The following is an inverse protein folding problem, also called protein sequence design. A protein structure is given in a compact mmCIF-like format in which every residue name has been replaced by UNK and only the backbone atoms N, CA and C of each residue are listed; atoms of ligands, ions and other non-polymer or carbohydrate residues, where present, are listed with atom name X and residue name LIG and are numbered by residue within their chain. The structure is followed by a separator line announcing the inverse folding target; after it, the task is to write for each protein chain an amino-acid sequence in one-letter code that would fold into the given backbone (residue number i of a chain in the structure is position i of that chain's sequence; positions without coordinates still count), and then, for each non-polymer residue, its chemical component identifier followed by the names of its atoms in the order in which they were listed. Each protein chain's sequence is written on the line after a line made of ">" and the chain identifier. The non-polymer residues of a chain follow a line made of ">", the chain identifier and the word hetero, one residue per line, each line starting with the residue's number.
data_IF_985934717011
#
_entry.id   IF_985934717011
#
_cell.length_a   1.000
_cell.length_b   1.000
_cell.length_c   1.000
_cell.angle_alpha   90.00
_cell.angle_beta   90.00
_cell.angle_gamma   90.00
#
_symmetry.space_group_name_H-M   'P 1'
#
loop_
_entity.id
_entity.type
_entity.pdbx_description
1 polymer ?
#
# COMPACT_ATOMS: atom_id res chain seq x y z
N UNK A 1 -9.23 35.01 -4.45
CA UNK A 1 -8.04 34.08 -3.97
C UNK A 1 -6.77 34.48 -3.49
N UNK A 2 -6.88 34.74 -2.41
CA UNK A 2 -5.38 35.04 -1.44
C UNK A 2 -4.36 34.33 -2.16
N UNK A 3 -3.49 34.44 -3.05
CA UNK A 3 -2.15 33.35 -3.67
C UNK A 3 -1.53 33.48 -1.97
N UNK A 4 -1.33 32.60 -1.16
CA UNK A 4 -1.13 32.42 0.33
C UNK A 4 0.69 32.30 -0.31
N UNK A 5 1.89 32.71 0.13
CA UNK A 5 3.40 32.75 0.51
C UNK A 5 3.40 31.52 1.50
N UNK A 6 4.20 30.40 1.36
CA UNK A 6 4.83 29.30 2.32
C UNK A 6 5.90 29.82 2.56
N UNK A 7 6.49 29.44 3.70
CA UNK A 7 8.17 29.69 4.38
C UNK A 7 8.62 28.43 4.60
N UNK A 8 7.60 27.54 5.07
CA UNK A 8 8.43 26.02 5.08
C UNK A 8 6.91 25.15 4.42
N UNK A 9 8.03 23.75 3.92
CA UNK A 9 7.27 22.78 3.76
C UNK A 9 5.96 22.52 5.12
N UNK A 10 6.22 22.27 6.41
CA UNK A 10 5.35 22.44 7.02
C UNK A 10 4.25 23.67 7.28
N UNK A 11 4.24 24.00 6.88
CA UNK A 11 3.16 25.44 6.74
C UNK A 11 2.32 24.95 5.46
N UNK A 12 2.58 23.70 4.77
CA UNK A 12 1.35 23.18 3.57
C UNK A 12 0.53 22.37 4.40
N UNK A 13 0.93 21.80 5.73
CA UNK A 13 0.40 20.61 6.02
C UNK A 13 -0.64 20.91 6.48
N UNK A 14 -1.86 20.43 6.32
CA UNK A 14 -3.26 20.59 6.43
C UNK A 14 -3.75 21.78 5.49
N UNK A 15 -5.15 22.58 5.58
CA UNK A 15 -5.66 23.03 4.74
C UNK A 15 -6.25 22.77 3.68
N UNK A 16 -6.51 21.01 3.21
CA UNK A 16 -6.60 20.36 2.23
C UNK A 16 -7.96 20.30 1.78
N UNK A 17 -7.96 20.22 0.77
CA UNK A 17 -9.71 20.45 -0.19
C UNK A 17 -10.17 19.77 0.34
N UNK A 18 -11.71 19.98 -0.09
CA UNK A 18 -12.90 19.30 0.20
C UNK A 18 -13.68 18.64 -1.11
N UNK A 19 -13.92 17.88 -2.05
CA UNK A 19 -14.06 17.77 -2.95
C UNK A 19 -15.28 16.85 -2.82
N UNK A 20 -16.77 17.80 -3.37
CA UNK A 20 -17.53 16.63 -3.53
C UNK A 20 -17.64 15.36 -4.67
N UNK A 21 -18.52 14.26 -4.37
CA UNK A 21 -18.07 13.08 -5.32
C UNK A 21 -19.37 12.71 -5.96
N UNK A 22 -19.66 13.75 -7.24
CA UNK A 22 -20.72 13.06 -8.22
C UNK A 22 -20.82 12.26 -9.18
N UNK A 23 -20.16 11.21 -9.66
CA UNK A 23 -20.02 10.41 -10.64
C UNK A 23 -20.51 8.99 -9.86
N UNK A 24 -19.99 9.05 -8.78
CA UNK A 24 -20.48 7.40 -7.84
C UNK A 24 -22.05 7.73 -7.44
N UNK A 25 -22.37 6.68 -7.23
CA UNK A 25 -23.88 6.30 -6.86
C UNK A 25 -23.75 6.32 -5.61
N UNK A 26 -24.53 7.78 -4.99
CA UNK A 26 -23.80 8.05 -3.15
C UNK A 26 -25.94 7.96 -2.76
N UNK A 27 -26.76 7.29 -3.63
CA UNK A 27 -28.30 7.33 -3.05
C UNK A 27 -28.53 8.64 -2.79
N UNK A 28 -29.46 9.07 -1.86
CA UNK A 28 -29.83 10.59 -1.52
C UNK A 28 -28.76 11.00 -0.44
N UNK A 29 -27.25 11.10 -0.67
CA UNK A 29 -26.72 11.68 0.46
C UNK A 29 -25.37 12.62 -0.89
N UNK A 30 -25.45 13.46 -0.19
CA UNK A 30 -23.91 14.66 -0.54
C UNK A 30 -22.82 13.82 0.14
N UNK A 31 -21.66 12.99 -0.90
CA UNK A 31 -20.86 12.34 -0.10
C UNK A 31 -19.74 13.31 -0.43
N UNK A 32 -18.94 13.56 0.31
CA UNK A 32 -17.43 14.46 -0.14
C UNK A 32 -16.20 13.72 0.76
N UNK A 33 -15.23 13.71 -0.09
CA UNK A 33 -13.81 13.17 0.33
C UNK A 33 -12.86 14.26 0.79
N UNK A 34 -12.20 14.59 1.72
CA UNK A 34 -11.05 15.43 2.45
C UNK A 34 -10.14 14.60 1.89
N UNK A 35 -9.16 14.98 0.71
CA UNK A 35 -7.87 14.85 0.06
C UNK A 35 -6.81 15.50 0.90
N UNK A 36 -6.70 14.61 1.42
CA UNK A 36 -5.67 14.14 2.60
C UNK A 36 -4.31 13.80 1.98
N UNK A 37 -4.51 13.13 1.01
CA UNK A 37 -3.12 12.87 -0.15
C UNK A 37 -2.62 14.01 -0.40
N UNK A 38 -3.12 14.92 -0.29
CA UNK A 38 -2.57 16.48 -0.83
C UNK A 38 -1.79 16.95 0.03
N UNK A 39 -1.55 16.64 1.20
CA UNK A 39 -0.43 16.80 2.32
C UNK A 39 0.92 16.70 1.77
N UNK A 40 1.72 17.41 2.05
CA UNK A 40 3.56 17.25 1.31
C UNK A 40 4.05 16.29 1.39
N UNK A 41 4.01 15.22 2.24
CA UNK A 41 4.10 14.03 2.12
C UNK A 41 3.34 12.92 1.81
N UNK A 42 2.80 13.29 1.62
CA UNK A 42 0.98 12.32 0.71
C UNK A 42 0.40 11.60 1.47
N UNK A 43 -0.15 11.93 2.82
CA UNK A 43 -0.91 11.57 3.63
C UNK A 43 -1.67 12.52 5.26
N UNK A 44 -2.64 12.17 5.70
CA UNK A 44 -2.93 12.35 6.40
C UNK A 44 -1.85 12.40 8.06
N UNK A 45 -1.17 11.48 7.88
CA UNK A 45 -0.14 11.45 8.81
C UNK A 45 0.92 12.73 8.60
N UNK A 46 0.66 13.41 7.75
CA UNK A 46 1.73 14.79 8.15
C UNK A 46 1.20 15.26 9.35
N UNK A 47 -0.40 15.72 9.53
CA UNK A 47 -0.50 16.13 10.55
C UNK A 47 -0.22 15.50 11.77
N UNK A 48 -0.36 14.59 11.92
CA UNK A 48 -0.09 13.36 13.34
C UNK A 48 1.77 13.96 13.33
N UNK A 49 2.19 13.62 12.52
CA UNK A 49 3.73 14.16 12.78
C UNK A 49 4.43 15.50 12.92
N UNK A 50 3.86 16.44 12.44
CA UNK A 50 4.02 17.34 12.94
C UNK A 50 3.65 18.06 14.34
N UNK A 51 2.34 17.40 15.08
CA UNK A 51 2.27 17.84 16.10
C UNK A 51 2.56 16.77 17.04
N UNK A 52 2.88 15.51 16.96
CA UNK A 52 3.33 15.00 18.06
C UNK A 52 5.03 15.32 18.01
N UNK A 53 5.81 15.76 16.69
CA UNK A 53 7.55 16.50 17.26
C UNK A 53 6.98 17.94 17.73
N UNK A 54 6.17 18.70 17.55
CA UNK A 54 5.86 20.33 18.51
C UNK A 54 5.68 19.72 19.29
N UNK A 55 4.49 19.08 19.64
CA UNK A 55 4.25 18.87 21.03
C UNK A 55 5.50 18.35 22.17
N UNK A 56 6.22 17.49 21.50
CA UNK A 56 7.71 17.04 21.87
C UNK A 56 8.46 18.18 22.46
N UNK A 57 8.98 19.05 21.27
CA UNK A 57 9.84 20.22 21.38
C UNK A 57 8.87 20.80 22.81
N UNK A 58 7.94 21.25 22.66
CA UNK A 58 6.99 22.39 23.56
C UNK A 58 7.30 21.89 24.87
N UNK A 59 6.79 20.38 25.23
CA UNK A 59 7.63 19.21 26.56
C UNK A 59 8.79 19.78 26.42
N UNK A 60 10.21 20.10 26.08
CA UNK A 60 11.40 19.78 25.98
C UNK A 60 11.73 17.98 26.57
N UNK A 61 11.20 17.46 25.75
CA UNK A 61 11.38 15.92 25.60
C UNK A 61 12.38 15.81 24.29
N UNK A 62 12.32 16.75 23.27
CA UNK A 62 13.07 16.16 22.14
C UNK A 62 13.61 17.77 22.02
N UNK A 63 15.16 17.77 21.89
CA UNK A 63 15.83 19.04 21.94
C UNK A 63 16.44 19.03 20.73
N UNK A 64 16.79 20.58 20.10
CA UNK A 64 16.93 20.73 19.23
C UNK A 64 18.42 20.29 18.52
N UNK A 65 18.04 19.42 17.45
CA UNK A 65 19.20 18.54 16.39
C UNK A 65 18.92 17.03 16.92
N UNK A 66 18.34 17.02 18.41
CA UNK A 66 18.07 15.62 18.47
C UNK A 66 17.46 14.57 17.71
N UNK A 67 17.31 13.04 18.39
CA UNK A 67 17.24 11.78 17.55
C UNK A 67 15.73 11.59 17.99
N UNK A 68 15.25 11.61 16.82
CA UNK A 68 13.76 10.62 16.72
C UNK A 68 13.62 9.18 16.56
N UNK A 69 12.87 8.55 17.42
CA UNK A 69 12.70 6.73 16.99
C UNK A 69 11.33 6.47 16.53
N UNK A 70 11.41 6.18 15.88
CA UNK A 70 9.76 5.06 15.62
C UNK A 70 9.32 4.00 14.78
N UNK A 71 8.64 3.27 15.25
CA UNK A 71 8.83 1.56 14.36
C UNK A 71 7.47 1.90 13.65
N UNK A 72 8.01 2.09 12.59
CA UNK A 72 6.78 2.41 11.30
C UNK A 72 8.23 2.58 10.04
N UNK A 73 7.24 1.82 8.70
CA UNK A 73 7.20 2.16 7.68
C UNK A 73 6.34 2.76 6.85
N UNK A 74 5.11 3.02 7.51
CA UNK A 74 4.06 3.40 6.72
C UNK A 74 3.61 5.40 6.59
N UNK A 75 3.26 5.50 6.85
CA UNK A 75 2.79 6.90 6.24
C UNK A 75 2.93 7.24 7.70
N UNK A 76 2.85 7.21 8.53
CA UNK A 76 3.93 7.79 10.03
C UNK A 76 5.54 7.85 10.22
N UNK A 77 6.02 7.55 8.93
CA UNK A 77 7.23 6.95 9.07
C UNK A 77 7.87 7.68 7.84
N UNK A 78 7.04 8.50 7.32
CA UNK A 78 7.01 9.11 6.09
C UNK A 78 7.50 10.82 5.96
N UNK A 79 5.50 10.87 7.21
CA UNK A 79 5.69 12.36 7.52
C UNK A 79 6.57 12.52 8.68
N UNK A 80 7.05 11.69 10.00
CA UNK A 80 8.12 12.09 10.55
C UNK A 80 9.59 12.24 9.77
N UNK A 81 10.28 11.95 8.41
CA UNK A 81 10.78 12.19 7.61
C UNK A 81 10.90 13.55 7.73
N UNK A 82 9.96 14.18 6.53
CA UNK A 82 9.71 15.12 6.34
C UNK A 82 9.96 16.28 7.16
N UNK A 83 9.27 16.07 8.58
CA UNK A 83 9.50 17.17 9.45
C UNK A 83 10.64 16.85 10.43
N UNK A 84 11.30 15.32 10.35
CA UNK A 84 12.81 15.98 11.10
C UNK A 84 13.31 16.02 10.02
N UNK A 85 13.79 15.98 8.90
CA UNK A 85 14.81 16.94 7.70
C UNK A 85 14.27 18.02 7.78
N UNK A 86 12.99 19.11 7.86
CA UNK A 86 13.21 20.22 7.66
C UNK A 86 13.23 20.89 8.76
N UNK A 87 13.67 20.06 10.22
CA UNK A 87 14.05 20.89 11.42
C UNK A 87 15.44 20.51 12.28
N UNK A 88 15.93 19.46 11.01
CA UNK A 88 17.46 19.17 11.62
C UNK A 88 17.22 18.12 12.47
N UNK A 89 16.14 17.15 12.63
CA UNK A 89 16.39 16.13 13.77
C UNK A 89 16.97 14.99 12.71
N UNK A 90 17.73 13.86 13.46
CA UNK A 90 17.79 12.90 13.24
C UNK A 90 16.54 11.91 13.21
N UNK A 91 16.85 11.20 12.24
CA UNK A 91 15.54 10.23 12.32
C UNK A 91 15.51 9.03 12.31
N UNK A 92 15.79 7.95 13.01
CA UNK A 92 15.48 6.74 13.19
C UNK A 92 14.36 5.89 12.85
N UNK A 93 14.51 4.71 11.48
CA UNK A 93 12.88 4.26 11.71
C UNK A 93 12.98 2.68 11.78
N UNK A 94 12.75 1.90 12.80
CA UNK A 94 12.41 0.42 12.85
C UNK A 94 11.58 -0.26 12.08
N UNK A 95 11.49 -0.63 11.11
CA UNK A 95 11.00 -1.44 9.75
C UNK A 95 10.72 -2.99 9.61
N UNK A 96 9.59 -3.60 9.94
CA UNK A 96 9.72 -4.58 9.38
C UNK A 96 10.47 -4.98 7.91
N UNK A 97 10.93 -6.66 7.68
CA UNK A 97 11.57 -6.88 6.97
C UNK A 97 10.49 -7.29 5.93
N UNK A 98 9.48 -7.31 5.81
CA UNK A 98 7.88 -7.85 5.13
C UNK A 98 8.15 -6.76 3.94
N UNK A 99 8.22 -5.42 4.57
CA UNK A 99 7.81 -4.23 3.74
C UNK A 99 8.40 -4.08 2.90
N UNK A 100 7.98 -3.13 1.09
CA UNK A 100 8.49 -3.34 0.09
C UNK A 100 9.75 -2.40 -0.19
N UNK A 101 10.08 -2.98 -0.95
CA UNK A 101 11.79 -1.26 -1.29
C UNK A 101 11.27 -0.24 -1.09
N UNK A 102 10.42 0.32 -1.99
CA UNK A 102 10.14 1.49 -2.35
C UNK A 102 9.81 2.23 -1.33
N UNK A 103 8.98 1.80 0.02
CA UNK A 103 8.51 2.57 1.33
C UNK A 103 10.10 2.38 1.90
N UNK A 104 10.62 1.83 1.64
CA UNK A 104 12.60 1.97 2.54
C UNK A 104 13.53 3.05 1.68
N UNK A 105 12.92 3.06 0.32
CA UNK A 105 13.98 3.66 -0.58
C UNK A 105 13.53 5.35 -0.40
N UNK A 106 12.08 5.45 -0.14
CA UNK A 106 11.44 6.97 -0.07
C UNK A 106 11.51 7.25 1.43
N UNK A 107 11.99 7.05 2.63
CA UNK A 107 12.02 6.65 3.73
C UNK A 107 13.75 7.26 3.93
N UNK A 108 14.63 6.81 3.47
CA UNK A 108 15.73 6.81 2.97
C UNK A 108 16.36 8.00 1.82
N UNK A 109 15.26 8.33 1.31
CA UNK A 109 15.80 9.91 0.55
C UNK A 109 14.86 10.80 0.84
N UNK A 110 14.49 10.79 2.15
CA UNK A 110 13.97 11.68 3.02
C UNK A 110 15.11 11.93 4.29
N UNK A 111 16.18 11.32 4.12
CA UNK A 111 17.24 11.55 5.70
C UNK A 111 16.77 10.06 6.65
N UNK A 112 15.84 9.56 6.37
CA UNK A 112 15.92 8.41 7.78
C UNK A 112 17.06 7.35 7.71
N UNK A 113 17.01 7.28 8.81
CA UNK A 113 18.25 6.04 8.90
C UNK A 113 16.98 4.64 9.46
N UNK A 114 16.97 3.88 8.25
CA UNK A 114 15.76 2.74 8.56
C UNK A 114 17.20 1.01 8.81
N UNK A 115 16.40 1.02 9.78
CA UNK A 115 16.96 -0.29 10.34
C UNK A 115 16.03 -1.16 10.51
N UNK A 116 16.33 -2.53 9.33
CA UNK A 116 15.65 -3.76 9.48
C UNK A 116 15.32 -4.76 10.46
N UNK A 117 13.90 -4.76 10.82
CA UNK A 117 14.22 -6.40 11.90
C UNK A 117 13.35 -7.32 11.24
N UNK A 118 13.28 -8.45 12.17
CA UNK A 118 12.45 -9.56 11.52
C UNK A 118 11.14 -9.60 12.25
N UNK A 119 10.26 -9.67 10.70
CA UNK A 119 8.57 -9.62 10.55
C UNK A 119 8.09 -10.80 11.24
N UNK A 120 8.68 -11.96 11.61
CA UNK A 120 8.30 -13.35 11.73
C UNK A 120 8.16 -13.49 13.26
N UNK A 121 8.31 -11.99 14.31
CA UNK A 121 8.01 -12.22 15.54
C UNK A 121 7.16 -11.59 16.32
N UNK A 122 6.28 -12.46 17.36
CA UNK A 122 5.65 -11.07 17.98
C UNK A 122 6.08 -10.26 18.66
N UNK A 123 5.20 -9.75 19.82
CA UNK A 123 4.99 -8.44 20.69
C UNK A 123 6.12 -9.46 22.19
N UNK A 124 6.80 -8.68 22.42
CA UNK A 124 7.11 -9.26 23.52
C UNK A 124 9.06 -9.65 23.57
N UNK A 125 8.91 -10.09 22.21
CA UNK A 125 10.11 -10.50 21.02
C UNK A 125 11.15 -9.33 20.86
N UNK A 126 12.43 -9.81 21.92
CA UNK A 126 13.31 -8.46 21.44
C UNK A 126 13.68 -7.57 20.13
N UNK A 127 13.35 -8.47 18.96
CA UNK A 127 13.55 -8.08 17.50
C UNK A 127 11.84 -7.22 17.30
N UNK A 128 10.68 -7.77 17.62
CA UNK A 128 9.67 -7.02 17.83
C UNK A 128 9.57 -5.64 17.11
N UNK A 129 9.49 -4.83 15.96
CA UNK A 129 9.44 -3.56 15.32
C UNK A 129 9.83 -2.71 16.82
N UNK A 130 8.33 -2.78 17.48
CA UNK A 130 7.98 -1.65 18.69
C UNK A 130 8.61 -1.66 19.93
N UNK A 131 9.03 -3.14 20.21
CA UNK A 131 9.56 -3.71 21.31
C UNK A 131 11.55 -3.44 21.04
N UNK A 132 11.77 -2.95 19.86
CA UNK A 132 13.15 -2.73 19.16
C UNK A 132 13.16 -1.56 19.50
N UNK A 133 11.95 -0.60 18.98
CA UNK A 133 12.42 0.79 18.93
C UNK A 133 12.39 1.43 20.07
N UNK A 134 11.31 0.84 20.81
CA UNK A 134 11.29 1.77 22.32
C UNK A 134 12.95 1.41 22.91
N UNK A 135 13.28 0.13 23.14
CA UNK A 135 14.47 -0.13 23.50
C UNK A 135 15.88 1.00 23.14
N UNK A 136 15.61 0.79 21.83
CA UNK A 136 16.41 2.03 20.98
C UNK A 136 16.65 2.85 21.24
N UNK A 137 15.49 3.95 21.81
CA UNK A 137 15.58 5.06 22.19
C UNK A 137 15.97 4.83 23.28
N UNK A 138 15.70 4.12 24.41
CA UNK A 138 16.14 3.83 25.87
C UNK A 138 17.51 3.82 25.63
N UNK A 139 18.28 3.50 25.42
CA UNK A 139 19.85 2.96 25.01
C UNK A 139 20.73 4.39 24.15
N UNK A 140 19.74 5.10 23.95
CA UNK A 140 20.53 6.07 22.90
C UNK A 140 20.30 7.52 23.87
N UNK A 141 21.45 8.70 24.16
CA UNK A 141 21.36 9.55 24.65
C UNK A 141 20.78 10.97 24.22
N UNK A 142 19.29 10.98 24.41
CA UNK A 142 18.87 12.39 23.81
C UNK A 142 18.01 11.97 22.67
N UNK A 143 17.43 10.90 22.41
CA UNK A 143 16.57 10.30 21.85
C UNK A 143 15.13 10.25 22.52
N UNK A 144 14.04 10.52 21.79
CA UNK A 144 12.97 10.61 21.73
C UNK A 144 12.09 9.51 21.02
N UNK A 145 11.47 8.40 21.94
CA UNK A 145 10.35 7.57 20.99
C UNK A 145 9.16 8.08 21.09
N UNK A 146 8.81 8.16 19.38
CA UNK A 146 6.89 8.98 19.07
C UNK A 146 6.08 8.34 19.76
N UNK A 147 6.20 7.16 19.99
CA UNK A 147 5.00 5.77 20.71
C UNK A 147 3.81 6.49 19.57
N UNK A 148 3.69 6.50 18.47
CA UNK A 148 2.13 7.17 17.73
C UNK A 148 1.09 5.97 18.59
N UNK A 149 0.97 5.43 19.12
CA UNK A 149 -0.43 4.40 19.17
C UNK A 149 -0.41 5.07 20.73
N UNK A 150 0.49 5.66 21.58
CA UNK A 150 0.19 6.09 22.83
C UNK A 150 0.04 7.38 23.04
N UNK A 151 0.88 8.40 22.10
CA UNK A 151 1.01 9.69 21.77
C UNK A 151 -0.15 10.61 21.55
N UNK A 152 -0.94 11.40 22.95
CA UNK A 152 -2.16 12.38 23.04
C UNK A 152 -1.60 12.92 22.17
N UNK A 153 -0.44 13.63 21.57
CA UNK A 153 -0.73 14.79 20.46
C UNK A 153 -0.99 14.14 18.77
N UNK A 154 -1.05 12.63 18.79
CA UNK A 154 -1.62 12.07 17.48
C UNK A 154 -3.11 12.64 17.44
N UNK A 155 -4.10 12.19 18.22
CA UNK A 155 -5.43 13.02 18.22
C UNK A 155 -5.73 14.24 18.11
N UNK A 156 -4.48 14.85 19.07
CA UNK A 156 -4.60 16.18 18.93
C UNK A 156 -4.39 17.03 17.84
N UNK A 157 -3.46 16.25 17.02
CA UNK A 157 -3.17 16.59 15.40
C UNK A 157 -5.15 16.80 14.71
N UNK A 158 -5.98 16.12 14.62
CA UNK A 158 -7.48 16.11 14.19
C UNK A 158 -7.78 17.02 14.94
N UNK A 159 -7.98 17.29 16.06
CA UNK A 159 -8.86 18.01 17.19
C UNK A 159 -8.76 18.91 16.99
N UNK A 160 -7.59 19.67 16.70
CA UNK A 160 -7.03 21.35 16.25
C UNK A 160 -6.77 21.88 14.98
N UNK A 161 -6.76 20.89 14.34
CA UNK A 161 -6.89 21.11 12.54
C UNK A 161 -7.94 20.10 11.51
N UNK A 162 -7.93 19.07 11.52
CA UNK A 162 -9.15 18.17 10.86
C UNK A 162 -10.59 18.48 11.06
N UNK A 163 -10.75 18.57 12.06
CA UNK A 163 -11.89 18.55 12.64
C UNK A 163 -12.09 20.22 12.37
N UNK A 164 -11.83 20.97 12.41
CA UNK A 164 -11.75 22.64 12.21
C UNK A 164 -12.15 22.88 10.88
N UNK A 165 -11.26 22.24 9.93
CA UNK A 165 -11.18 22.21 8.52
C UNK A 165 -12.67 22.15 8.27
N UNK A 166 -12.83 20.60 7.94
CA UNK A 166 -13.99 20.22 8.35
C UNK A 166 -15.39 20.85 8.57
N UNK A 167 -15.46 21.06 9.87
CA UNK A 167 -16.41 22.15 10.01
C UNK A 167 -16.97 23.20 9.67
N UNK A 168 -15.77 23.85 9.15
CA UNK A 168 -15.57 25.38 8.43
C UNK A 168 -16.23 25.50 6.92
N UNK A 169 -15.69 24.16 6.25
CA UNK A 169 -16.05 24.13 4.82
C UNK A 169 -16.68 23.33 4.87
N UNK A 170 -18.04 22.74 5.46
CA UNK A 170 -19.21 22.60 5.46
C UNK A 170 -20.16 23.44 6.01
N UNK A 171 -19.98 24.37 6.64
CA UNK A 171 -20.42 25.42 7.43
C UNK A 171 -21.24 24.76 9.07
N UNK A 172 -20.45 24.02 9.24
CA UNK A 172 -20.95 23.45 10.45
C UNK A 172 -22.23 21.98 10.33
N UNK A 173 -22.59 22.21 8.71
CA UNK A 173 -23.32 21.06 8.51
C UNK A 173 -22.85 19.52 7.97
N UNK A 174 -22.95 18.94 9.25
CA UNK A 174 -22.09 17.33 8.91
C UNK A 174 -23.19 16.49 9.80
N UNK A 175 -23.60 15.79 8.79
CA UNK A 175 -24.40 14.26 9.04
C UNK A 175 -23.34 13.00 10.11
N UNK A 176 -22.78 12.94 9.01
CA UNK A 176 -22.05 11.36 9.33
C UNK A 176 -20.50 11.64 9.17
N UNK A 177 -19.55 10.95 9.72
CA UNK A 177 -18.23 11.13 9.24
C UNK A 177 -17.49 9.57 9.30
N UNK A 178 -17.00 8.80 8.20
CA UNK A 178 -16.42 7.24 7.83
C UNK A 178 -15.35 7.22 7.69
N UNK A 179 -14.71 6.70 9.17
CA UNK A 179 -13.40 6.50 9.31
C UNK A 179 -12.43 5.57 9.37
N UNK A 180 -10.96 5.37 9.27
CA UNK A 180 -10.58 3.96 9.76
C UNK A 180 -9.61 3.98 10.48
N UNK A 181 -9.38 3.01 11.23
CA UNK A 181 -8.34 2.79 12.74
C UNK A 181 -7.41 2.26 12.14
N UNK A 182 -6.22 2.96 12.34
CA UNK A 182 -5.05 2.16 12.49
C UNK A 182 -4.42 2.91 14.52
N UNK A 183 -3.87 3.75 14.37
CA UNK A 183 -3.73 4.34 15.76
C UNK A 183 -4.53 4.62 16.26
N UNK A 184 -5.68 4.91 15.74
CA UNK A 184 -6.72 5.47 16.48
C UNK A 184 -6.69 6.85 16.49
N UNK A 185 -5.79 8.12 16.14
CA UNK A 185 -6.07 9.50 16.50
C UNK A 185 -7.23 10.40 15.68
N UNK A 186 -6.83 9.49 14.40
CA UNK A 186 -8.20 10.42 13.54
C UNK A 186 -9.10 10.52 14.81
N UNK A 187 -10.17 9.60 14.46
CA UNK A 187 -11.22 8.81 15.24
C UNK A 187 -11.13 9.38 16.69
N UNK A 188 -10.01 9.55 17.59
CA UNK A 188 -10.47 10.14 18.69
C UNK A 188 -10.32 11.55 18.77
N UNK A 189 -9.43 12.00 17.73
CA UNK A 189 -9.81 13.60 18.05
C UNK A 189 -10.48 13.84 16.96
N UNK A 190 -11.04 13.76 15.86
CA UNK A 190 -12.35 14.13 15.46
C UNK A 190 -13.82 14.13 16.43
N UNK A 191 -13.95 12.77 17.17
CA UNK A 191 -14.71 12.40 18.04
C UNK A 191 -15.02 13.52 19.45
N UNK A 192 -13.61 13.92 19.64
CA UNK A 192 -13.57 14.98 21.10
C UNK A 192 -13.53 16.02 20.47
N UNK A 193 -13.01 16.91 19.36
CA UNK A 193 -13.90 18.04 19.03
C UNK A 193 -15.30 18.28 18.27
N UNK A 194 -15.91 17.03 17.76
CA UNK A 194 -17.49 17.19 17.69
C UNK A 194 -18.22 17.13 18.47
N UNK A 195 -17.83 16.35 19.91
CA UNK A 195 -18.39 15.92 20.96
C UNK A 195 -18.89 17.47 21.37
N UNK A 196 -18.45 18.36 21.68
CA UNK A 196 -18.32 19.76 21.96
C UNK A 196 -19.15 20.86 21.03
N UNK A 197 -18.68 20.75 19.24
CA UNK A 197 -19.34 21.49 18.59
C UNK A 197 -20.27 21.11 17.21
N UNK A 198 -20.50 19.32 17.14
CA UNK A 198 -22.10 19.23 16.41
C UNK A 198 -22.40 17.50 17.68
N UNK A 199 -22.75 17.41 18.57
CA UNK A 199 -22.73 16.66 18.74
C UNK A 199 -23.59 15.29 18.41
N UNK A 200 -24.44 15.99 17.04
CA UNK A 200 -25.20 15.04 16.19
C UNK A 200 -24.53 14.17 15.15
N UNK A 201 -23.41 14.84 14.87
CA UNK A 201 -22.60 14.26 13.96
C UNK A 201 -22.40 12.50 14.09
N UNK A 202 -23.24 11.68 13.40
CA UNK A 202 -22.60 9.88 13.84
C UNK A 202 -21.29 9.79 12.96
N UNK A 203 -20.38 9.28 13.86
CA UNK A 203 -18.77 8.19 13.70
C UNK A 203 -19.60 7.18 13.03
N UNK A 204 -18.73 7.02 11.86
CA UNK A 204 -18.83 5.56 11.28
C UNK A 204 -17.79 4.48 11.05
N UNK A 205 -17.51 3.50 11.23
CA UNK A 205 -16.15 2.87 11.28
C UNK A 205 -16.32 2.15 9.99
N UNK A 206 -15.04 2.11 9.35
CA UNK A 206 -14.74 1.05 7.79
C UNK A 206 -13.29 0.71 8.57
N UNK A 207 -13.82 -0.85 8.45
CA UNK A 207 -13.03 -1.56 8.87
C UNK A 207 -12.67 -3.11 7.95
N UNK A 208 -11.35 -3.63 7.51
CA UNK A 208 -10.71 -4.33 6.93
C UNK A 208 -11.22 -5.97 7.27
N UNK A 209 -12.04 -6.45 6.21
CA UNK A 209 -12.12 -7.47 6.95
C UNK A 209 -11.20 -8.73 7.28
N UNK A 210 -11.02 -8.96 8.47
CA UNK A 210 -10.16 -10.15 9.53
C UNK A 210 -9.11 -8.78 10.72
N UNK A 211 -9.34 -7.86 10.62
CA UNK A 211 -9.20 -6.75 11.94
C UNK A 211 -10.49 -6.45 12.64
N UNK A 212 -10.30 -6.95 14.14
CA UNK A 212 -11.36 -7.14 14.91
C UNK A 212 -11.72 -5.84 15.14
N UNK A 213 -11.84 -4.79 14.74
CA UNK A 213 -12.77 -3.73 15.26
C UNK A 213 -14.21 -3.06 15.13
N UNK A 214 -14.80 -3.96 13.90
CA UNK A 214 -15.65 -4.08 14.09
C UNK A 214 -16.59 -4.72 14.81
N UNK A 215 -16.35 -5.99 15.06
CA UNK A 215 -16.64 -7.18 15.70
C UNK A 215 -16.20 -6.37 17.19
N UNK A 216 -15.86 -5.41 17.68
CA UNK A 216 -16.12 -4.85 18.87
C UNK A 216 -16.87 -3.52 19.07
N UNK A 217 -16.99 -2.91 18.14
CA UNK A 217 -18.06 -2.00 17.66
C UNK A 217 -19.74 -2.50 17.98
N UNK A 218 -19.72 -4.26 17.06
CA UNK A 218 -21.11 -4.48 16.84
C UNK A 218 -21.17 -5.50 18.00
N UNK A 219 -20.58 -5.82 18.91
CA UNK A 219 -20.70 -6.69 19.76
C UNK A 219 -20.06 -6.79 21.57
N UNK A 220 -19.31 -5.50 21.50
CA UNK A 220 -18.37 -5.35 22.72
C UNK A 220 -17.28 -6.30 23.00
N UNK A 221 -16.99 -7.88 22.14
CA UNK A 221 -16.17 -8.26 22.09
C UNK A 221 -15.21 -8.36 21.03
N UNK A 222 -13.67 -9.16 21.14
CA UNK A 222 -13.32 -9.20 20.01
C UNK A 222 -13.50 -10.48 19.09
N UNK A 223 -13.14 -10.25 17.79
CA UNK A 223 -13.25 -10.84 16.54
C UNK A 223 -12.21 -11.75 16.55
N UNK A 224 -12.04 -12.83 15.74
CA UNK A 224 -11.30 -13.93 15.07
C UNK A 224 -10.37 -12.65 14.17
N UNK A 225 -9.45 -12.87 14.45
CA UNK A 225 -8.06 -11.94 13.44
C UNK A 225 -7.70 -12.60 12.19
N UNK A 226 -8.14 -11.92 11.32
CA UNK A 226 -7.55 -12.60 9.81
C UNK A 226 -6.83 -12.16 9.31
N UNK A 227 -6.13 -12.15 7.83
CA UNK A 227 -5.34 -11.38 7.86
C UNK A 227 -5.87 -10.18 6.02
N UNK A 228 -5.46 -9.14 6.11
CA UNK A 228 -6.32 -8.33 5.07
C UNK A 228 -4.22 -7.57 4.21
N UNK A 229 -5.03 -7.20 3.26
CA UNK A 229 -4.17 -5.93 2.17
C UNK A 229 -3.92 -4.80 2.36
N UNK A 230 -5.14 -4.35 2.80
CA UNK A 230 -5.07 -2.65 3.10
C UNK A 230 -4.37 -2.14 3.70
N UNK A 231 -3.88 -1.51 3.38
CA UNK A 231 -2.50 -0.84 4.82
C UNK A 231 -3.05 0.66 5.50
N UNK A 232 -2.81 0.68 6.37
CA UNK A 232 -2.67 1.71 7.44
C UNK A 232 -3.93 2.01 8.42
N UNK A 233 -4.93 0.87 8.05
CA UNK A 233 -5.90 0.60 9.17
C UNK A 233 -6.26 -0.82 9.06
N UNK A 234 -7.23 -1.23 10.22
CA UNK A 234 -7.39 -2.26 10.61
C UNK A 234 -6.14 -3.08 11.48
N UNK A 235 -6.93 -3.67 12.93
CA UNK A 235 -5.79 -3.87 14.02
C UNK A 235 -6.23 -5.57 14.33
N UNK A 236 -4.93 -5.73 14.64
CA UNK A 236 -6.02 -7.05 15.68
C UNK A 236 -5.40 -7.04 17.14
N UNK A 237 -5.54 -5.78 17.92
CA UNK A 237 -5.55 -4.99 19.30
C UNK A 237 -6.60 -4.17 19.09
N UNK A 238 -7.15 -3.54 20.33
CA UNK A 238 -7.63 -1.73 20.52
C UNK A 238 -6.84 -1.15 20.66
N UNK A 239 -6.49 0.12 19.32
CA UNK A 239 -5.30 0.91 20.06
C UNK A 239 -6.10 1.94 20.74
N UNK A 240 -4.74 2.30 21.98
CA UNK A 240 -5.33 3.23 23.01
C UNK A 240 -6.51 4.13 22.64
N UNK A 241 -5.54 4.92 21.29
CA UNK A 241 -6.40 6.52 21.50
C UNK A 241 -7.64 6.36 20.34
N UNK A 242 -8.00 5.24 20.37
CA UNK A 242 -9.23 4.93 19.41
C UNK A 242 -10.65 4.71 20.25
N UNK A 243 -11.60 5.72 20.49
CA UNK A 243 -12.76 5.90 21.27
C UNK A 243 -13.72 4.92 20.35
N UNK A 244 -13.96 3.86 20.06
CA UNK A 244 -15.12 3.10 19.62
C UNK A 244 -16.42 2.98 20.17
N UNK A 245 -16.49 3.16 21.44
CA UNK A 245 -17.95 3.53 21.84
C UNK A 245 -18.27 4.83 21.44
N UNK A 246 -18.08 5.65 20.86
CA UNK A 246 -18.27 6.56 19.92
C UNK A 246 -18.71 6.61 18.82
N UNK A 247 -18.67 5.34 18.47
CA UNK A 247 -18.97 4.73 16.66
C UNK A 247 -20.44 4.19 17.22
N UNK A 248 -21.25 4.88 15.51
CA UNK A 248 -22.66 4.55 15.38
C UNK A 248 -22.50 3.30 15.08
N UNK A 249 -22.04 2.79 13.70
CA UNK A 249 -22.02 1.54 13.15
C UNK A 249 -20.62 1.46 12.87
N UNK A 250 -20.68 0.01 12.33
CA UNK A 250 -19.09 -0.44 11.65
C UNK A 250 -19.38 -0.95 10.31
N UNK A 251 -18.97 -0.89 9.15
CA UNK A 251 -18.93 -1.92 8.16
C UNK A 251 -17.48 -2.48 7.68
N UNK A 252 -17.53 -4.01 7.45
CA UNK A 252 -16.38 -4.32 7.41
C UNK A 252 -16.36 -4.87 5.50
N UNK A 253 -15.08 -4.36 4.79
CA UNK A 253 -15.18 -4.23 3.92
C UNK A 253 -13.75 -5.27 3.58
N UNK A 254 -13.85 -5.40 2.36
CA UNK A 254 -12.93 -6.57 1.54
C UNK A 254 -11.89 -6.33 1.10
N UNK A 255 -10.63 -6.84 1.00
CA UNK A 255 -9.72 -6.02 0.17
C UNK A 255 -9.98 -6.16 -1.36
N UNK A 256 -10.77 -7.24 -1.97
CA UNK A 256 -11.54 -6.63 -3.32
C UNK A 256 -12.16 -5.61 -3.26
N UNK A 257 -13.33 -5.60 -2.13
CA UNK A 257 -14.37 -4.17 -2.65
C UNK A 257 -13.43 -3.51 -2.19
N UNK A 258 -12.48 -3.14 -1.35
CA UNK A 258 -11.51 -2.08 -1.05
C UNK A 258 -10.64 -1.71 -2.27
N UNK A 259 -10.16 -2.58 -3.02
CA UNK A 259 -9.33 -1.91 -4.25
C UNK A 259 -9.75 -1.72 -5.44
N UNK A 260 -11.17 -2.66 -5.74
CA UNK A 260 -12.25 -2.28 -6.93
C UNK A 260 -12.80 -0.75 -6.42
N UNK A 261 -12.77 -0.39 -5.26
CA UNK A 261 -13.49 0.91 -4.98
C UNK A 261 -12.55 2.17 -5.00
N UNK A 262 -11.26 1.90 -4.81
CA UNK A 262 -10.23 2.89 -4.91
C UNK A 262 -9.53 3.11 -6.67
N UNK A 263 -9.51 2.06 -7.55
CA UNK A 263 -9.53 1.81 -8.92
C UNK A 263 -10.87 2.64 -9.66
N UNK A 264 -11.99 2.54 -8.91
CA UNK A 264 -12.98 2.97 -9.58
C UNK A 264 -12.75 4.39 -8.88
N UNK A 265 -13.00 4.86 -7.96
CA UNK A 265 -12.62 6.74 -7.61
C UNK A 265 -11.79 7.20 -8.72
N UNK A 266 -10.40 6.82 -8.88
CA UNK A 266 -9.79 7.22 -10.20
C UNK A 266 -9.93 7.52 -10.96
N UNK A 267 -10.89 6.09 -11.96
CA UNK A 267 -11.48 6.10 -13.35
C UNK A 267 -12.63 6.76 -13.16
N UNK A 268 -13.58 7.23 -12.78
CA UNK A 268 -14.70 7.96 -12.38
C UNK A 268 -14.83 9.31 -12.54
N UNK A 269 -13.96 9.90 -11.12
CA UNK A 269 -13.63 11.14 -10.38
C UNK A 269 -12.18 11.64 -10.75
N UNK A 270 -11.24 10.94 -10.89
CA UNK A 270 -10.06 11.36 -10.90
C UNK A 270 -8.77 11.11 -9.25
N UNK A 271 -9.60 10.51 -8.82
CA UNK A 271 -8.52 10.90 -7.73
C UNK A 271 -8.12 9.69 -7.23
N UNK A 272 -6.48 9.91 -7.36
CA UNK A 272 -5.33 8.36 -7.30
C UNK A 272 -5.39 8.59 -6.18
N UNK A 273 -5.51 7.51 -4.93
CA UNK A 273 -5.96 7.11 -3.51
C UNK A 273 -5.01 5.87 -3.00
N UNK A 274 -5.23 5.74 -1.72
CA UNK A 274 -4.79 4.68 -1.82
C UNK A 274 -6.15 3.22 -0.80
N UNK A 275 -5.02 2.51 -0.41
CA UNK A 275 -6.08 0.97 -0.62
C UNK A 275 -7.51 1.59 0.82
N UNK A 276 -6.39 1.83 2.00
CA UNK A 276 -7.66 2.25 3.22
C UNK A 276 -8.65 3.37 2.48
N UNK A 277 -8.22 4.29 1.43
CA UNK A 277 -9.35 5.30 0.97
C UNK A 277 -10.23 4.17 0.50
N UNK A 278 -10.25 3.56 -0.13
CA UNK A 278 -11.50 2.35 -1.18
C UNK A 278 -11.76 1.56 -0.05
N UNK A 279 -11.35 1.31 1.24
CA UNK A 279 -12.02 1.00 2.55
C UNK A 279 -12.93 2.20 3.05
N UNK A 280 -12.46 2.94 3.15
CA UNK A 280 -13.56 4.23 3.76
C UNK A 280 -14.57 4.16 2.75
N UNK A 281 -14.30 4.61 1.44
CA UNK A 281 -15.03 4.89 0.17
C UNK A 281 -16.22 3.64 -0.08
N UNK A 282 -15.79 2.16 0.07
CA UNK A 282 -17.13 1.51 0.08
C UNK A 282 -17.94 1.45 1.80
N UNK A 283 -17.47 1.95 2.77
CA UNK A 283 -18.32 2.27 3.72
C UNK A 283 -19.02 3.23 3.67
N UNK A 284 -18.73 4.38 2.99
CA UNK A 284 -19.44 5.50 3.12
C UNK A 284 -20.58 5.39 1.77
N UNK A 285 -19.77 4.50 0.67
CA UNK A 285 -21.00 4.26 -0.34
C UNK A 285 -22.51 3.46 0.68
N UNK A 286 -21.66 2.16 0.70
CA UNK A 286 -22.18 1.49 1.48
C UNK A 286 -23.77 2.36 2.58
N UNK A 287 -22.92 2.99 3.74
CA UNK A 287 -23.96 3.72 4.83
C UNK A 287 -24.51 4.74 4.19
N UNK A 288 -24.10 5.63 2.86
CA UNK A 288 -25.08 6.42 2.02
C UNK A 288 -26.49 5.59 1.00
N UNK A 289 -26.12 4.92 0.59
CA UNK A 289 -27.31 4.07 -0.02
C UNK A 289 -28.23 3.56 0.68
N UNK A 290 -27.84 3.33 2.02
CA UNK A 290 -29.04 2.93 3.21
C UNK A 290 -29.34 3.66 3.68
N UNK A 291 -29.51 5.17 3.44
CA UNK A 291 -30.49 5.92 3.74
C UNK A 291 -31.85 6.44 2.86
N UNK A 292 -32.58 6.75 4.27
CA UNK A 292 -34.01 6.69 3.33
C UNK A 292 -34.27 8.74 3.04
N UNK A 293 -32.95 9.40 3.48
CA UNK A 293 -33.39 10.84 3.38
C UNK A 293 -32.00 11.71 3.20
N UNK A 294 -31.66 12.65 2.71
CA UNK A 294 -30.31 13.36 2.12
C UNK A 294 -29.65 13.85 3.31
N UNK A 295 -28.51 13.26 3.77
CA UNK A 295 -27.44 12.83 4.03
C UNK A 295 -26.04 13.95 4.04
N UNK A 296 -25.41 14.57 4.64
CA UNK A 296 -24.07 15.35 4.31
C UNK A 296 -23.26 14.39 5.04
N UNK A 297 -22.60 13.42 4.25
CA UNK A 297 -21.46 12.40 4.67
C UNK A 297 -19.82 12.89 4.19
N UNK A 298 -19.15 12.74 5.10
CA UNK A 298 -17.89 13.30 4.51
C UNK A 298 -16.53 11.75 4.86
N UNK A 299 -15.82 11.56 3.77
CA UNK A 299 -14.86 10.50 4.25
C UNK A 299 -13.18 11.54 4.01
N UNK A 300 -12.44 10.12 3.61
CA UNK A 300 -11.24 10.80 3.76
C UNK A 300 -10.27 10.11 2.54
N UNK A 301 -9.58 10.45 1.45
CA UNK A 301 -8.48 10.14 0.71
C UNK A 301 -7.33 10.26 1.67
N UNK A 302 -7.09 9.07 2.30
CA UNK A 302 -5.67 9.54 3.61
C UNK A 302 -4.52 9.45 3.03
N UNK A 303 -4.37 9.09 2.26
CA UNK A 303 -2.89 8.83 1.18
C UNK A 303 -2.99 8.64 -0.27
N UNK A 304 -1.70 9.17 -0.83
CA UNK A 304 -1.91 9.32 -2.31
C UNK A 304 -1.60 7.48 -2.81
N UNK A 305 -2.28 7.59 -4.12
CA UNK A 305 -2.06 6.23 -4.53
C UNK A 305 -0.78 6.02 -5.56
N UNK A 306 -0.16 6.66 -5.50
CA UNK A 306 1.10 6.61 -5.76
C UNK A 306 2.61 5.81 -5.39
N UNK A 307 1.88 5.41 -3.94
CA UNK A 307 2.61 4.44 -3.31
C UNK A 307 2.40 3.16 -3.63
N UNK A 308 1.07 2.85 -3.97
CA UNK A 308 0.35 1.64 -4.78
C UNK A 308 0.61 1.24 -6.03
N UNK A 309 0.99 1.74 -6.92
CA UNK A 309 0.98 1.52 -8.44
C UNK A 309 1.79 0.02 -8.70
N UNK A 310 2.60 -0.31 -8.27
CA UNK A 310 3.03 -1.81 -8.33
C UNK A 310 1.96 -2.85 -7.38
N UNK A 311 0.92 -2.81 -6.83
CA UNK A 311 -0.18 -3.14 -5.67
C UNK A 311 -1.29 -2.99 -6.60
N UNK A 312 -2.04 -2.38 -5.80
CA UNK A 312 -3.74 -2.34 -6.44
C UNK A 312 -3.82 -1.92 -7.49
N UNK A 313 -3.16 -1.10 -8.51
CA UNK A 313 -3.36 -0.09 -9.59
C UNK A 313 -2.70 -1.44 -10.59
N UNK A 314 -1.65 -2.36 -10.38
CA UNK A 314 -1.49 -3.38 -11.09
C UNK A 314 -2.43 -4.70 -11.08
N UNK A 315 -2.96 -4.67 -12.36
CA UNK A 315 -4.09 -5.76 -12.78
C UNK A 315 -3.08 -7.42 -12.30
N UNK A 316 -1.46 -7.51 -12.60
CA UNK A 316 -1.17 -8.89 -12.34
C UNK A 316 -0.95 -8.73 -11.32
N UNK A 317 -0.50 -8.20 -9.97
CA UNK A 317 -0.51 -8.00 -8.73
C UNK A 317 -2.02 -8.35 -8.08
N UNK A 318 -2.91 -7.56 -8.94
CA UNK A 318 -4.16 -7.89 -8.34
C UNK A 318 -4.94 -9.30 -8.95
N UNK A 319 -4.57 -10.10 -10.06
CA UNK A 319 -4.54 -11.65 -10.08
C UNK A 319 -3.88 -12.46 -9.40
N UNK A 320 -2.78 -12.14 -9.00
CA UNK A 320 -1.56 -12.99 -8.49
C UNK A 320 -2.33 -12.72 -6.73
N UNK A 321 -3.13 -11.94 -6.35
CA UNK A 321 -3.61 -11.81 -4.88
C UNK A 321 -5.31 -12.83 -4.76
N UNK A 322 -5.49 -13.23 -6.64
CA UNK A 322 -6.89 -13.76 -6.42
C UNK A 322 -8.23 -12.50 -6.46
N UNK A 323 -7.93 -10.78 -6.44
CA UNK A 323 -8.56 -10.08 -6.26
C UNK A 323 -9.83 -9.84 -7.43
N UNK A 324 -8.61 -9.80 -8.55
CA UNK A 324 -9.08 -9.88 -10.14
C UNK A 324 -9.30 -11.63 -10.63
N UNK A 325 -10.58 -11.85 -10.98
CA UNK A 325 -10.86 -13.37 -11.82
C UNK A 325 -9.98 -13.35 -12.81
N UNK A 326 -9.44 -14.79 -13.37
CA UNK A 326 -9.24 -15.02 -14.70
C UNK A 326 -9.91 -15.77 -14.61
N UNK A 327 -10.79 -16.33 -15.93
CA UNK A 327 -11.58 -17.52 -16.90
C UNK A 327 -10.59 -18.27 -16.39
N UNK A 328 -10.81 -19.67 -15.64
CA UNK A 328 -10.10 -20.88 -15.90
C UNK A 328 -10.52 -21.41 -17.14
N UNK A 329 -9.25 -21.88 -18.05
CA UNK A 329 -9.28 -22.54 -19.54
C UNK A 329 -9.19 -24.03 -19.31
N UNK A 330 -8.67 -24.56 -17.47
CA UNK A 330 -9.20 -25.89 -17.12
C UNK A 330 -7.55 -26.77 -17.87
N UNK A 331 -6.44 -25.90 -18.44
CA UNK A 331 -5.24 -26.15 -19.21
C UNK A 331 -3.90 -25.73 -18.62
N UNK A 332 -2.93 -25.62 -18.83
CA UNK A 332 -1.28 -25.39 -18.24
C UNK A 332 -1.40 -23.86 -18.66
N UNK A 333 -2.12 -22.82 -18.95
CA UNK A 333 -2.39 -21.37 -19.33
C UNK A 333 -2.99 -20.81 -17.92
N UNK A 334 -3.81 -21.78 -16.87
CA UNK A 334 -3.47 -20.88 -15.70
C UNK A 334 -2.79 -21.25 -14.77
N UNK A 335 -1.80 -21.47 -15.31
CA UNK A 335 -0.18 -21.81 -14.27
C UNK A 335 0.31 -20.25 -14.62
N UNK A 336 0.10 -19.56 -16.07
CA UNK A 336 0.64 -18.81 -16.45
C UNK A 336 0.49 -17.04 -15.79
N UNK A 337 1.23 -16.88 -14.85
CA UNK A 337 1.01 -15.25 -14.16
C UNK A 337 0.75 -14.25 -15.10
N UNK A 338 1.88 -13.76 -15.66
CA UNK A 338 1.98 -12.45 -16.94
C UNK A 338 1.82 -13.87 -18.24
N UNK A 339 0.90 -12.86 -18.76
CA UNK A 339 0.28 -14.06 -20.56
C UNK A 339 0.44 -13.25 -21.22
N UNK A 340 1.32 -13.47 -22.27
CA UNK A 340 1.58 -12.53 -23.77
C UNK A 340 0.89 -12.28 -24.59
N UNK A 341 -0.70 -12.43 -24.98
CA UNK A 341 -1.65 -11.98 -25.08
C UNK A 341 -2.15 -10.87 -24.27
N UNK A 342 -1.50 -10.72 -23.28
CA UNK A 342 -2.44 -9.36 -22.32
C UNK A 342 -1.30 -8.21 -22.30
N UNK A 343 0.27 -8.96 -23.25
CA UNK A 343 0.80 -7.69 -23.14
C UNK A 343 2.01 -7.57 -21.98
N UNK A 344 1.81 -8.73 -20.85
CA UNK A 344 1.95 -9.07 -19.51
C UNK A 344 3.76 -9.64 -19.75
N UNK A 345 4.08 -10.36 -20.66
CA UNK A 345 5.02 -10.90 -20.75
C UNK A 345 6.23 -10.16 -21.82
N UNK A 346 7.55 -9.64 -20.82
CA UNK A 346 8.86 -9.43 -21.18
C UNK A 346 8.95 -10.12 -22.37
N UNK A 347 9.43 -9.60 -23.33
CA UNK A 347 9.93 -10.40 -24.40
C UNK A 347 11.46 -9.80 -24.96
N UNK A 348 12.20 -10.55 -25.94
CA UNK A 348 13.55 -9.97 -26.43
C UNK A 348 13.08 -10.87 -28.42
N UNK A 349 13.84 -10.00 -29.00
CA UNK A 349 13.72 -10.39 -30.41
C UNK A 349 15.46 -11.05 -31.12
N UNK A 350 15.67 -11.74 -31.67
CA UNK A 350 16.77 -12.31 -32.07
C UNK A 350 18.10 -11.48 -32.45
N UNK A 351 17.36 -9.88 -32.96
CA UNK A 351 18.42 -9.18 -32.89
C UNK A 351 18.34 -8.10 -32.25
N UNK A 352 17.70 -7.99 -30.89
CA UNK A 352 18.03 -7.30 -30.07
C UNK A 352 19.24 -7.37 -28.97
N UNK A 353 19.75 -6.11 -29.01
CA UNK A 353 21.28 -6.14 -28.09
C UNK A 353 20.95 -6.92 -27.05
N UNK A 354 22.14 -7.53 -26.30
CA UNK A 354 22.58 -7.86 -25.58
C UNK A 354 22.27 -7.08 -24.18
N UNK A 355 22.84 -5.59 -24.31
CA UNK A 355 22.42 -4.16 -23.60
C UNK A 355 20.83 -4.00 -23.09
N UNK A 356 20.22 -4.41 -24.81
CA UNK A 356 18.91 -4.05 -24.36
C UNK A 356 18.10 -4.96 -23.65
N UNK A 357 18.46 -6.48 -23.77
CA UNK A 357 17.80 -7.24 -22.43
C UNK A 357 18.27 -7.41 -21.97
N UNK A 358 19.58 -6.99 -21.24
CA UNK A 358 19.94 -6.44 -20.30
C UNK A 358 19.18 -5.33 -19.14
N UNK A 359 18.85 -4.39 -20.04
CA UNK A 359 17.79 -3.36 -19.48
C UNK A 359 16.57 -3.75 -19.74
N UNK A 360 16.17 -4.23 -19.82
CA UNK A 360 15.02 -4.97 -19.55
C UNK A 360 14.44 -6.20 -18.60
N UNK A 361 15.79 -7.01 -17.78
CA UNK A 361 15.89 -7.28 -17.10
C UNK A 361 16.37 -6.88 -15.88
N UNK A 362 17.15 -5.76 -15.79
CA UNK A 362 16.86 -4.74 -15.13
C UNK A 362 15.27 -3.81 -14.50
N UNK A 363 14.82 -3.15 -15.47
CA UNK A 363 13.31 -2.43 -15.74
C UNK A 363 12.50 -3.49 -14.61
N UNK A 364 12.25 -4.74 -15.31
CA UNK A 364 11.62 -5.21 -14.86
C UNK A 364 11.49 -6.37 -13.84
N UNK A 365 12.90 -6.70 -13.08
CA UNK A 365 13.39 -6.99 -11.90
C UNK A 365 13.22 -8.75 -12.16
N UNK A 366 13.60 -9.08 -13.49
CA UNK A 366 13.49 -10.43 -13.66
C UNK A 366 14.74 -11.07 -14.41
N UNK A 367 15.13 -12.11 -13.96
CA UNK A 367 16.24 -13.01 -14.45
C UNK A 367 16.57 -13.85 -15.89
N UNK A 368 15.37 -13.37 -16.27
CA UNK A 368 15.51 -14.46 -17.96
C UNK A 368 14.59 -13.27 -18.91
N UNK A 369 14.65 -13.97 -19.98
CA UNK A 369 13.54 -13.54 -21.09
C UNK A 369 13.55 -14.21 -22.11
N UNK A 370 12.48 -15.06 -22.08
CA UNK A 370 12.19 -15.67 -23.67
C UNK A 370 12.42 -14.72 -24.92
N UNK A 371 13.24 -15.54 -25.95
CA UNK A 371 13.41 -14.99 -27.25
C UNK A 371 12.67 -15.63 -28.21
N UNK A 372 11.64 -14.39 -28.98
CA UNK A 372 10.82 -14.64 -30.04
C UNK A 372 10.69 -14.12 -31.18
N UNK A 373 10.79 -14.79 -32.12
CA UNK A 373 10.56 -14.61 -33.39
C UNK A 373 9.21 -15.09 -34.38
N UNK A 374 8.55 -13.99 -34.90
CA UNK A 374 7.19 -14.67 -35.10
C UNK A 374 6.45 -14.83 -34.53
N UNK A 375 6.72 -14.93 -33.31
CA UNK A 375 5.46 -15.07 -32.10
C UNK A 375 6.05 -16.49 -31.30
N UNK A 376 6.90 -17.55 -32.13
CA UNK A 376 7.39 -18.71 -31.19
C UNK A 376 8.84 -18.26 -30.88
N UNK A 377 8.49 -19.37 -29.66
CA UNK A 377 9.74 -18.77 -29.24
C UNK A 377 11.12 -19.83 -29.97
N UNK A 378 12.34 -19.41 -30.12
CA UNK A 378 13.39 -19.53 -30.53
C UNK A 378 14.73 -19.90 -29.67
N UNK A 379 14.55 -19.44 -28.16
CA UNK A 379 15.51 -19.20 -27.37
C UNK A 379 15.00 -18.85 -26.27
N UNK A 380 15.59 -18.91 -24.53
CA UNK A 380 16.07 -17.76 -23.61
C UNK A 380 17.02 -17.82 -23.69
N UNK A 381 17.16 -16.35 -22.85
CA UNK A 381 18.27 -15.83 -22.04
C UNK A 381 18.48 -15.63 -20.81
N UNK A 382 19.30 -16.16 -20.10
CA UNK A 382 19.57 -15.73 -18.58
C UNK A 382 20.73 -14.89 -18.28
N UNK A 383 20.57 -14.16 -17.22
CA UNK A 383 21.87 -13.54 -16.63
C UNK A 383 23.13 -14.15 -16.42
N UNK A 384 23.25 -15.46 -16.88
CA UNK A 384 24.36 -16.27 -16.55
C UNK A 384 24.97 -16.22 -18.31
N UNK A 385 23.97 -16.24 -19.66
CA UNK A 385 24.02 -16.40 -20.74
C UNK A 385 24.49 -15.15 -21.09
N UNK A 386 24.35 -13.77 -20.18
CA UNK A 386 24.95 -12.64 -20.91
C UNK A 386 26.68 -12.56 -19.87
N UNK A 387 26.75 -12.84 -18.66
CA UNK A 387 28.08 -12.86 -18.04
C UNK A 387 28.73 -13.44 -18.97
N UNK A 388 28.78 -14.91 -19.37
CA UNK A 388 29.52 -15.86 -20.23
C UNK A 388 29.67 -15.09 -21.43
N UNK A 389 28.22 -14.03 -22.02
CA UNK A 389 29.00 -13.81 -23.66
C UNK A 389 30.31 -12.35 -23.51
N UNK A 390 29.44 -11.36 -22.15
CA UNK A 390 30.20 -10.19 -21.71
C UNK A 390 31.59 -10.02 -21.54
N UNK A 391 31.67 -11.35 -20.85
CA UNK A 391 32.67 -11.51 -20.00
C UNK A 391 34.16 -10.88 -20.72
N UNK A 392 35.00 -9.97 -19.74
CA UNK A 392 36.05 -9.18 -20.33
C UNK A 392 35.67 -8.08 -21.53
N UNK A 393 34.98 -8.09 -22.24
CA UNK A 393 34.48 -7.50 -23.38
C UNK A 393 33.48 -6.22 -23.01
N UNK A 394 33.34 -5.02 -22.55
CA UNK A 394 31.88 -4.31 -23.12
C UNK A 394 31.92 -3.98 -24.56
N UNK A 395 32.54 -4.48 -25.88
CA UNK A 395 31.86 -4.17 -26.84
C UNK A 395 30.77 -5.39 -27.28
N UNK A 396 31.00 -6.02 -26.43
CA UNK A 396 29.91 -7.53 -26.82
C UNK A 396 28.56 -7.21 -25.90
N UNK A 397 28.54 -6.25 -25.71
CA UNK A 397 27.22 -5.95 -25.22
C UNK A 397 26.41 -5.47 -26.85
N UNK A 398 27.04 -4.77 -27.59
CA UNK A 398 25.96 -4.85 -28.75
C UNK A 398 25.75 -5.99 -29.64
N UNK A 399 26.72 -7.34 -29.13
CA UNK A 399 25.96 -8.34 -29.77
C UNK A 399 24.72 -8.83 -29.86
N UNK A 400 24.17 -9.23 -31.06
CA UNK A 400 22.82 -9.61 -30.80
C UNK A 400 22.45 -10.83 -29.88
N UNK A 401 21.48 -10.73 -29.03
CA UNK A 401 21.12 -11.91 -28.37
C UNK A 401 20.90 -13.60 -28.90
N UNK A 402 20.45 -13.35 -29.71
CA UNK A 402 20.71 -15.08 -30.75
C UNK A 402 21.82 -15.02 -30.58
N UNK A 403 23.25 -14.58 -30.05
CA UNK A 403 24.46 -15.39 -29.93
C UNK A 403 24.89 -16.06 -28.61
N UNK A 404 24.07 -15.23 -27.46
CA UNK A 404 23.76 -15.97 -26.20
C UNK A 404 23.50 -16.59 -25.70
N UNK A 405 21.78 -16.67 -26.33
CA UNK A 405 20.57 -17.40 -26.00
C UNK A 405 21.05 -18.80 -25.98
N UNK A 406 20.51 -19.50 -25.01
CA UNK A 406 20.20 -20.91 -24.98
C UNK A 406 18.70 -21.46 -26.04
N UNK A 407 19.28 -22.28 -26.86
CA UNK A 407 18.07 -23.05 -27.64
C UNK A 407 17.49 -23.98 -27.14
N UNK A 408 18.08 -24.64 -26.45
CA UNK A 408 17.74 -25.88 -25.56
C UNK A 408 16.24 -25.40 -24.55
N UNK A 409 14.95 -24.95 -24.95
CA UNK A 409 14.03 -24.48 -24.09
C UNK A 409 12.39 -25.75 -23.89
N UNK A 410 12.18 -25.75 -22.39
CA UNK A 410 11.42 -27.10 -22.36
C UNK A 410 9.91 -25.91 -22.63
N UNK A 411 9.30 -26.68 -24.01
CA UNK A 411 8.20 -26.19 -24.85
C UNK A 411 6.70 -26.99 -24.11
N UNK A 412 5.73 -26.55 -23.52
CA UNK A 412 4.93 -27.94 -23.43
C UNK A 412 3.65 -26.98 -23.81
N UNK A 413 2.87 -27.69 -24.89
CA UNK A 413 1.29 -27.09 -24.94
C UNK A 413 1.11 -27.10 -24.44
N UNK A 414 -0.38 -26.42 -24.13
CA UNK A 414 -1.17 -25.72 -22.97
C UNK A 414 -1.84 -27.14 -22.47
N UNK A 415 -2.24 -27.62 -23.15
CA UNK A 415 -3.16 -29.69 -22.98
C UNK A 415 -2.23 -30.14 -22.30
N UNK A 416 -0.81 -30.20 -22.88
CA UNK A 416 0.06 -30.96 -21.43
C UNK A 416 -0.79 -31.48 -20.16
N UNK A 417 -0.38 -32.79 -19.39
CA UNK A 417 -0.60 -32.77 -18.15
C UNK A 417 0.22 -31.94 -17.33
N UNK A 418 -0.28 -31.52 -16.31
CA UNK A 418 0.64 -31.21 -15.03
C UNK A 418 1.52 -31.78 -14.54
N UNK A 419 1.97 -33.27 -14.74
CA UNK A 419 2.87 -33.83 -14.45
C UNK A 419 4.49 -33.16 -14.85
N UNK A 420 3.77 -33.24 -16.30
CA UNK A 420 5.31 -32.86 -17.44
C UNK A 420 5.40 -31.86 -17.05
N UNK A 421 4.88 -30.76 -16.29
CA UNK A 421 5.15 -29.48 -15.90
C UNK A 421 5.80 -29.53 -14.77
N UNK A 422 5.66 -30.07 -13.93
CA UNK A 422 6.36 -30.34 -12.40
C UNK A 422 7.78 -31.36 -12.90
N UNK A 423 7.68 -31.71 -13.88
CA UNK A 423 9.15 -32.68 -14.37
C UNK A 423 10.17 -31.22 -14.71
N UNK A 424 9.24 -30.59 -15.44
CA UNK A 424 10.92 -29.23 -15.63
C UNK A 424 11.04 -28.53 -14.74
N UNK A 425 10.20 -28.92 -13.78
CA UNK A 425 10.18 -27.53 -12.68
C UNK A 425 11.21 -28.22 -11.72
N UNK A 426 11.25 -29.71 -11.17
CA UNK A 426 12.01 -30.03 -10.39
C UNK A 426 13.30 -30.50 -10.92
N UNK A 427 13.80 -30.20 -12.32
CA UNK A 427 14.95 -30.38 -12.91
C UNK A 427 15.70 -28.65 -12.61
N UNK A 428 15.11 -27.87 -11.78
CA UNK A 428 14.80 -26.07 -11.49
C UNK A 428 15.20 -25.12 -12.84
N UNK A 429 14.12 -26.19 -13.74
CA UNK A 429 14.36 -25.25 -15.36
C UNK A 429 12.52 -24.34 -14.93
N UNK A 430 12.54 -23.50 -16.20
CA UNK A 430 11.10 -22.49 -16.25
C UNK A 430 10.31 -23.09 -17.71
N UNK A 431 9.49 -23.33 -17.47
CA UNK A 431 8.56 -23.88 -18.69
C UNK A 431 8.02 -23.12 -19.25
N UNK A 432 8.24 -22.78 -21.19
CA UNK A 432 7.51 -21.91 -21.90
C UNK A 432 5.95 -22.73 -22.44
N UNK A 433 4.89 -22.12 -22.50
CA UNK A 433 3.82 -22.69 -22.59
C UNK A 433 3.42 -22.26 -23.71
N UNK A 434 2.60 -23.31 -24.64
CA UNK A 434 2.38 -22.44 -26.16
C UNK A 434 1.18 -23.11 -25.98
N UNK A 435 0.17 -22.65 -27.20
CA UNK A 435 -0.54 -23.22 -28.29
C UNK A 435 -0.29 -23.32 -29.28
N UNK A 436 0.12 -25.03 -29.72
CA UNK A 436 1.05 -25.64 -30.58
C UNK A 436 2.02 -24.51 -30.95
N UNK A 437 2.54 -23.41 -31.79
CA UNK A 437 3.46 -23.06 -32.05
C UNK A 437 3.76 -21.14 -31.24
N UNK A 438 2.63 -21.24 -31.12
CA UNK A 438 2.41 -19.71 -30.41
C UNK A 438 2.31 -19.62 -28.87
N UNK A 439 3.23 -18.77 -28.35
CA UNK A 439 3.70 -18.52 -27.29
C UNK A 439 2.68 -18.17 -26.29
N UNK A 440 2.23 -18.44 -25.13
CA UNK A 440 1.40 -18.28 -24.14
C UNK A 440 2.00 -17.12 -22.95
N UNK A 441 3.21 -17.75 -22.35
CA UNK A 441 3.68 -17.35 -21.33
C UNK A 441 5.07 -18.50 -20.13
N UNK A 442 5.30 -17.81 -19.92
CA UNK A 442 6.62 -18.74 -18.71
C UNK A 442 5.58 -19.39 -18.07
N UNK A 443 6.40 -20.54 -16.84
CA UNK A 443 5.90 -20.78 -15.84
C UNK A 443 6.75 -21.22 -14.82
N UNK A 444 6.52 -20.46 -13.67
CA UNK A 444 7.86 -20.60 -12.88
C UNK A 444 7.26 -21.52 -11.69
N UNK A 445 8.43 -21.98 -10.79
CA UNK A 445 7.70 -22.49 -9.27
C UNK A 445 6.72 -21.84 -8.29
N UNK A 446 7.17 -20.48 -8.49
CA UNK A 446 6.56 -19.60 -7.92
C UNK A 446 5.17 -19.20 -8.59
N UNK A 447 5.11 -19.24 -9.73
CA UNK A 447 3.55 -19.31 -10.55
C UNK A 447 2.78 -20.56 -9.94
N UNK A 448 3.27 -21.29 -10.07
CA UNK A 448 2.54 -22.92 -9.55
C UNK A 448 2.30 -22.82 -8.15
N UNK A 449 3.24 -22.13 -7.25
CA UNK A 449 2.66 -21.77 -5.90
C UNK A 449 1.75 -21.15 -5.61
N UNK A 450 1.65 -19.55 -6.50
CA UNK A 450 0.52 -18.67 -6.40
C UNK A 450 -0.78 -19.49 -6.67
N UNK A 451 -0.89 -20.23 -7.88
CA UNK A 451 -1.82 -20.74 -8.33
C UNK A 451 -2.49 -21.89 -7.01
N UNK A 452 -1.92 -22.62 -7.00
CA UNK A 452 -2.50 -23.38 -5.46
C UNK A 452 -2.70 -23.20 -4.59
N UNK A 453 -2.13 -21.67 -4.07
CA UNK A 453 -2.76 -21.19 -2.62
C UNK A 453 -3.58 -20.35 -2.95
N UNK A 454 -4.34 -19.71 -4.66
CA UNK A 454 -5.80 -19.12 -4.85
C UNK A 454 -6.73 -20.08 -5.03
N UNK A 455 -5.94 -21.12 -5.12
CA UNK A 455 -7.01 -22.82 -5.40
C UNK A 455 -7.85 -22.85 -4.36
N UNK A 456 -6.89 -23.29 -3.34
CA UNK A 456 -7.32 -23.23 -1.69
C UNK A 456 -8.10 -22.10 -1.14
N UNK A 457 -8.37 -21.15 -1.31
CA UNK A 457 -8.65 -20.09 -0.86
C UNK A 457 -10.42 -19.22 -1.44
N UNK A 458 -10.55 -20.24 -2.36
CA UNK A 458 -11.99 -20.90 -3.18
C UNK A 458 -13.18 -21.20 -2.54
#
# INVERSE_FOLDING_TARGET
>A
MVMSLFHSVSDLIGHTPLLQLHKLDTGPCSLFLKLENQNPGGSIKDRVALSMINEAERQGKLAPGGTIIEATAGNTGLGLALIAAQKNYRLILVVPDKMSREKIFHLRALGATVLLTRSDVNKGHPAYYQDYARRLADETPGAFYIDQFNNDANPLAHATSTAPELYQQLEGDIDAIVVGVGSGGTLGGLQAWFAEHSPKTEFILADPAGSILADQVDTGRYGETGSWLVEGIGEDFIPPLARLEGVHTAYRVSDREAFHTARQLLQVEGVLAGSSTGTLLSAALRYCRAQSRPKRVVTFACDSGNKYLSKMFNDDWMRQQGLIARPEQGDLSDFIALRHDEGATVTAAPDDTLAAVFTRMRLYDISQLPVLEDGRVVGIVDEWDLIRHVQGDRQRFSLPVSEAMSRHVEILDKRAPESELQAILDRGLVAVIADNTRFLGLVTRSDVLTAWRNRVAQ
#
